data_IF_043995152943
#
_entry.id   IF_043995152943
#
_cell.length_a   1.000
_cell.length_b   1.000
_cell.length_c   1.000
_cell.angle_alpha   90.00
_cell.angle_beta   90.00
_cell.angle_gamma   90.00
#
_symmetry.space_group_name_H-M   'P 1'
#
loop_
_entity.id
_entity.type
_entity.pdbx_description
1 polymer ?
#
# COMPACT_ATOMS: atom_id res chain seq x y z
N UNK A 1 5.64 -22.61 -75.56
CA UNK A 1 4.31 -21.64 -74.34
C UNK A 1 5.09 -20.21 -74.78
N UNK A 2 4.43 -19.78 -76.42
CA UNK A 2 2.83 -19.50 -76.22
C UNK A 2 2.93 -18.02 -75.80
N UNK A 3 2.46 -17.11 -76.87
CA UNK A 3 2.17 -15.58 -76.72
C UNK A 3 2.59 -14.57 -75.49
N UNK A 4 2.78 -13.50 -76.71
CA UNK A 4 2.86 -11.66 -76.21
C UNK A 4 1.48 -11.25 -75.64
N UNK A 5 1.06 -10.19 -75.28
CA UNK A 5 1.39 -8.90 -75.75
C UNK A 5 1.52 -7.78 -74.28
N UNK A 6 1.88 -6.98 -75.01
CA UNK A 6 1.93 -5.66 -74.62
C UNK A 6 -0.01 -5.09 -74.46
N UNK A 7 -0.55 -4.50 -73.68
CA UNK A 7 -0.90 -3.13 -73.89
C UNK A 7 -1.63 -2.82 -72.94
N UNK A 8 -2.03 -1.30 -72.62
CA UNK A 8 -2.50 -0.63 -71.69
C UNK A 8 -3.54 -0.24 -70.60
N UNK A 9 -3.12 0.71 -69.64
CA UNK A 9 -4.29 1.57 -69.69
C UNK A 9 -4.01 2.37 -68.15
N UNK A 10 -3.75 3.83 -69.13
CA UNK A 10 -3.94 5.26 -68.31
C UNK A 10 -5.54 5.10 -67.72
N UNK A 11 -5.61 5.16 -66.00
CA UNK A 11 -6.64 6.05 -66.14
C UNK A 11 -6.48 6.71 -64.14
N UNK A 12 -7.11 8.03 -64.55
CA UNK A 12 -6.88 8.84 -63.20
C UNK A 12 -7.31 8.50 -61.63
N UNK A 13 -6.87 8.23 -60.60
CA UNK A 13 -7.79 9.08 -59.44
C UNK A 13 -6.81 9.84 -58.59
N UNK A 14 -7.27 11.35 -59.17
CA UNK A 14 -7.24 12.30 -57.97
C UNK A 14 -7.98 11.32 -56.48
N UNK A 15 -7.49 11.36 -55.38
CA UNK A 15 -7.84 11.83 -53.75
C UNK A 15 -7.36 12.04 -53.06
N UNK A 16 -7.49 12.80 -52.42
CA UNK A 16 -6.69 13.78 -50.63
C UNK A 16 -6.64 12.77 -49.97
N UNK A 17 -5.48 13.03 -49.00
CA UNK A 17 -5.81 12.95 -47.78
C UNK A 17 -4.34 12.71 -47.33
N UNK A 18 -3.24 13.83 -47.05
CA UNK A 18 -2.29 14.09 -45.88
C UNK A 18 -2.84 14.98 -44.77
N UNK A 19 -3.95 14.39 -44.08
CA UNK A 19 -4.04 14.64 -42.68
C UNK A 19 -3.56 14.20 -41.56
N UNK A 20 -2.34 14.12 -40.71
CA UNK A 20 -1.47 13.92 -40.01
C UNK A 20 -2.67 13.70 -38.88
N UNK A 21 -3.07 12.01 -38.48
CA UNK A 21 -3.69 12.07 -37.07
C UNK A 21 -2.97 12.42 -36.07
N UNK A 22 -3.21 13.31 -35.71
CA UNK A 22 -2.80 14.37 -34.27
C UNK A 22 -3.53 12.83 -33.15
N UNK A 23 -2.92 12.23 -32.51
CA UNK A 23 -3.13 11.42 -31.67
C UNK A 23 -3.90 12.36 -30.60
N UNK A 24 -5.40 11.44 -30.26
CA UNK A 24 -5.99 12.52 -29.06
C UNK A 24 -4.93 11.90 -28.05
N UNK A 25 -4.87 13.03 -27.51
CA UNK A 25 -3.96 13.61 -26.18
C UNK A 25 -4.23 12.67 -25.33
N UNK A 26 -3.03 11.99 -24.94
CA UNK A 26 -2.80 11.08 -23.64
C UNK A 26 -3.30 11.72 -22.51
N UNK A 27 -4.11 11.50 -22.09
CA UNK A 27 -4.90 11.94 -20.87
C UNK A 27 -3.65 11.52 -19.91
N UNK A 28 -2.80 12.28 -19.07
CA UNK A 28 -1.56 11.86 -18.20
C UNK A 28 -2.24 11.51 -16.44
N UNK A 29 -2.65 10.35 -16.64
CA UNK A 29 -3.33 10.11 -15.32
C UNK A 29 -2.88 10.60 -14.53
N UNK A 30 -3.17 11.29 -13.67
CA UNK A 30 -2.35 11.92 -12.52
C UNK A 30 -1.92 10.87 -11.73
N UNK A 31 0.09 11.31 -11.42
CA UNK A 31 0.59 9.90 -11.42
C UNK A 31 -0.47 9.01 -9.97
N UNK A 32 -0.68 8.14 -10.03
CA UNK A 32 -1.24 7.60 -9.00
C UNK A 32 -0.04 6.46 -8.33
N UNK A 33 0.98 7.03 -7.49
CA UNK A 33 1.71 6.13 -6.78
C UNK A 33 1.35 4.68 -6.69
N UNK A 34 0.93 3.51 -6.90
CA UNK A 34 0.69 2.28 -6.24
C UNK A 34 1.77 1.79 -5.20
N UNK A 35 1.50 1.76 -3.70
CA UNK A 35 1.98 1.22 -2.75
C UNK A 35 1.83 0.26 -1.86
N UNK A 36 2.42 -0.47 -1.59
CA UNK A 36 2.33 -2.17 -1.26
C UNK A 36 1.94 -1.89 0.67
N UNK A 37 0.70 -2.08 1.05
CA UNK A 37 0.52 -1.27 2.17
C UNK A 37 0.05 -3.01 2.86
N UNK A 38 0.70 -2.93 4.51
CA UNK A 38 -0.10 -4.17 5.33
C UNK A 38 -1.80 -3.53 6.13
N UNK A 39 -2.77 -4.06 5.84
CA UNK A 39 -3.81 -3.84 6.30
C UNK A 39 -3.72 -4.48 7.77
N UNK A 40 -4.10 -3.80 8.58
CA UNK A 40 -4.49 -4.36 10.14
C UNK A 40 -5.62 -3.74 10.36
N UNK A 41 -6.10 -4.45 11.47
CA UNK A 41 -7.85 -4.28 12.04
C UNK A 41 -7.11 -4.19 13.21
N UNK A 42 -7.78 -2.64 13.82
CA UNK A 42 -8.22 -2.74 15.46
C UNK A 42 -9.51 -2.17 15.73
N UNK A 43 -10.14 -2.45 16.54
CA UNK A 43 -11.45 -2.23 17.53
C UNK A 43 -12.44 -2.28 15.93
N UNK A 44 -12.37 -3.27 15.19
CA UNK A 44 -13.03 -3.30 13.98
C UNK A 44 -13.13 -2.50 12.79
N UNK A 45 -12.45 -1.75 12.77
CA UNK A 45 -12.10 -0.99 11.77
C UNK A 45 -10.53 -1.26 10.69
N UNK A 46 -10.72 -0.79 9.49
CA UNK A 46 -9.82 -1.15 9.08
C UNK A 46 -8.47 -0.15 8.88
N UNK A 47 -7.09 -0.23 9.15
CA UNK A 47 -6.50 0.87 8.57
C UNK A 47 -5.09 0.33 7.71
N UNK A 48 -4.38 0.89 7.32
CA UNK A 48 -3.50 0.74 6.42
C UNK A 48 -1.83 1.36 6.87
N UNK A 49 -0.73 0.29 7.17
CA UNK A 49 0.67 0.85 7.32
C UNK A 49 1.82 0.71 6.29
N UNK A 50 2.10 1.63 5.16
CA UNK A 50 2.97 1.64 4.27
C UNK A 50 3.74 0.42 4.47
N UNK A 51 4.26 -0.94 3.98
CA UNK A 51 4.85 -2.28 3.98
C UNK A 51 6.55 -1.16 4.49
N UNK A 52 7.14 -0.43 3.75
CA UNK A 52 8.15 -0.02 3.66
C UNK A 52 8.55 0.13 5.08
N UNK A 53 7.79 0.77 6.00
CA UNK A 53 7.87 1.17 7.42
C UNK A 53 7.85 -0.24 8.28
N UNK A 54 7.08 -1.39 7.70
CA UNK A 54 7.16 -2.72 8.42
C UNK A 54 7.80 -3.76 8.71
N UNK A 55 7.90 -3.82 10.11
CA UNK A 55 9.77 -5.08 10.29
C UNK A 55 9.17 -5.83 10.15
N UNK A 56 8.24 -6.24 11.55
CA UNK A 56 7.72 -7.63 11.49
C UNK A 56 6.65 -7.61 12.48
N UNK A 57 5.79 -8.66 12.19
CA UNK A 57 4.55 -8.72 12.55
C UNK A 57 4.75 -10.09 14.08
N UNK A 58 4.36 -10.30 15.20
CA UNK A 58 4.93 -10.96 15.82
C UNK A 58 3.44 -10.92 17.40
N UNK A 59 3.45 -12.50 17.76
CA UNK A 59 2.32 -12.30 18.63
C UNK A 59 2.67 -11.70 20.01
N UNK A 60 1.99 -11.17 20.55
CA UNK A 60 2.41 -10.18 21.96
C UNK A 60 2.26 -11.39 23.15
N UNK A 61 2.88 -11.77 23.62
CA UNK A 61 3.66 -12.78 25.10
C UNK A 61 3.21 -11.46 26.46
N UNK A 62 3.46 -11.01 26.24
CA UNK A 62 3.65 -10.36 27.97
C UNK A 62 3.60 -8.44 27.34
N UNK A 63 3.19 -7.98 28.13
CA UNK A 63 3.64 -6.58 28.05
C UNK A 63 3.70 -5.92 29.50
N UNK A 64 5.57 -5.56 29.65
CA UNK A 64 5.59 -4.92 30.81
C UNK A 64 5.32 -3.39 31.07
N UNK A 65 4.25 -3.30 31.96
CA UNK A 65 4.10 -1.31 32.29
C UNK A 65 5.05 -0.55 32.83
N UNK A 66 5.00 0.59 32.00
CA UNK A 66 6.34 1.28 32.21
C UNK A 66 5.72 2.48 33.02
N UNK A 67 5.89 3.01 33.98
CA UNK A 67 5.08 4.06 34.92
C UNK A 67 4.95 5.25 34.23
N UNK A 68 4.36 6.18 34.21
CA UNK A 68 4.20 7.82 33.73
C UNK A 68 4.28 7.66 31.74
N UNK A 69 4.27 6.88 30.75
CA UNK A 69 4.26 6.63 29.90
C UNK A 69 2.84 7.51 29.30
N UNK A 70 2.71 7.83 27.78
CA UNK A 70 1.59 8.85 27.20
C UNK A 70 0.87 7.98 27.16
N UNK A 71 -0.81 8.68 27.17
CA UNK A 71 -1.71 7.79 26.81
C UNK A 71 -1.73 7.19 25.27
N UNK A 72 -1.99 5.50 25.55
CA UNK A 72 -2.02 5.15 24.32
C UNK A 72 -0.43 3.83 24.72
N UNK A 73 0.53 4.51 24.87
CA UNK A 73 1.27 3.61 25.17
C UNK A 73 1.07 2.81 26.42
N UNK A 74 1.16 1.37 25.83
CA UNK A 74 0.68 0.34 27.09
C UNK A 74 1.87 -0.46 28.37
N UNK A 75 2.50 -0.11 27.38
CA UNK A 75 4.37 -0.57 28.32
C UNK A 75 5.32 -0.75 27.09
N UNK A 76 6.17 -2.11 27.28
CA UNK A 76 7.16 -2.42 26.29
C UNK A 76 7.25 -3.64 26.31
N UNK A 77 7.57 -4.08 25.32
CA UNK A 77 7.83 -5.89 25.39
C UNK A 77 9.73 -5.95 25.12
N UNK A 78 10.09 -7.80 25.23
CA UNK A 78 11.03 -7.51 24.62
C UNK A 78 11.23 -8.30 23.53
N UNK A 79 11.67 -8.59 22.26
CA UNK A 79 11.38 -8.79 20.90
C UNK A 79 13.33 -9.02 20.45
N UNK A 80 13.86 -10.06 20.86
CA UNK A 80 14.63 -10.66 20.55
C UNK A 80 16.39 -10.15 21.34
N UNK A 81 15.40 -9.62 22.67
CA UNK A 81 16.65 -8.98 22.97
C UNK A 81 16.77 -7.67 22.83
N UNK A 82 15.69 -6.84 21.89
CA UNK A 82 15.28 -5.71 21.66
C UNK A 82 14.00 -5.01 22.11
N UNK A 83 13.95 -3.97 22.80
CA UNK A 83 12.98 -3.20 24.26
C UNK A 83 12.32 -2.24 22.94
N UNK A 84 10.89 -3.10 23.12
CA UNK A 84 9.83 -2.59 21.74
C UNK A 84 9.00 -1.52 22.13
N UNK A 85 8.60 -0.08 22.40
CA UNK A 85 7.24 0.39 23.10
C UNK A 85 5.90 -0.26 22.41
N UNK A 86 4.98 -0.91 22.97
CA UNK A 86 3.78 -1.33 22.82
C UNK A 86 2.47 0.52 22.56
N UNK A 87 2.10 0.34 21.58
CA UNK A 87 1.23 1.38 21.14
C UNK A 87 -0.06 0.96 20.90
N UNK A 88 -1.13 0.87 21.73
CA UNK A 88 -2.71 1.26 21.38
C UNK A 88 -3.30 2.02 20.70
N UNK A 89 -3.84 2.43 19.77
CA UNK A 89 -3.99 3.49 19.03
C UNK A 89 -5.41 3.22 19.27
N UNK A 90 -6.67 2.17 19.88
CA UNK A 90 -8.09 2.55 20.14
C UNK A 90 -8.30 3.63 20.85
N UNK A 91 -7.39 4.26 21.90
CA UNK A 91 -7.98 5.93 22.82
C UNK A 91 -7.62 6.89 21.71
N UNK A 92 -6.77 6.76 20.84
CA UNK A 92 -6.33 8.37 19.74
C UNK A 92 -7.78 8.32 18.68
N UNK A 93 -8.34 7.43 18.26
CA UNK A 93 -9.26 7.16 17.41
C UNK A 93 -10.94 7.12 18.03
N UNK A 94 -10.84 6.38 19.21
CA UNK A 94 -11.99 6.42 20.20
C UNK A 94 -12.68 4.91 19.71
N UNK A 95 -11.98 4.08 19.59
CA UNK A 95 -12.60 2.82 18.72
C UNK A 95 -13.14 2.19 19.54
N UNK A 96 -14.52 1.63 20.43
CA UNK A 96 -14.92 0.88 21.09
C UNK A 96 -14.12 -0.86 20.96
N UNK A 97 -13.76 -1.63 21.52
CA UNK A 97 -13.29 -2.72 21.09
C UNK A 97 -12.52 -3.57 21.81
N UNK A 98 -13.64 -4.52 22.68
CA UNK A 98 -13.35 -5.53 23.23
C UNK A 98 -12.52 -6.52 22.80
N UNK A 99 -12.26 -6.85 21.78
CA UNK A 99 -11.17 -7.63 20.56
C UNK A 99 -9.33 -7.41 21.60
N UNK A 100 -8.91 -8.86 21.80
CA UNK A 100 -7.98 -8.55 22.61
C UNK A 100 -6.76 -8.39 21.30
N UNK A 101 -5.74 -7.39 21.63
CA UNK A 101 -4.66 -6.91 21.09
C UNK A 101 -3.84 -7.87 21.04
N UNK A 102 -4.21 -9.19 20.06
CA UNK A 102 -3.17 -10.46 20.58
C UNK A 102 -1.63 -10.13 19.67
N UNK A 103 -1.70 -9.09 18.61
CA UNK A 103 -0.35 -9.07 17.63
C UNK A 103 0.04 -7.86 17.85
N UNK A 104 1.16 -7.37 17.72
CA UNK A 104 2.18 -6.53 17.28
C UNK A 104 2.47 -6.17 16.20
N UNK A 105 2.29 -5.10 15.44
CA UNK A 105 2.93 -4.58 13.94
C UNK A 105 4.42 -3.84 13.99
N UNK A 106 5.86 -4.40 14.08
CA UNK A 106 6.53 -3.35 14.59
C UNK A 106 6.81 -2.57 13.55
N UNK A 107 6.64 -1.17 13.39
CA UNK A 107 6.62 0.07 12.70
C UNK A 107 8.13 0.95 13.03
N UNK A 108 9.28 1.00 12.15
CA UNK A 108 9.96 1.52 11.88
C UNK A 108 10.17 3.03 11.16
N UNK A 109 10.43 4.00 11.56
CA UNK A 109 10.74 5.54 11.04
C UNK A 109 12.25 5.90 11.74
N UNK A 110 13.04 5.85 10.60
CA UNK A 110 14.58 6.49 10.79
C UNK A 110 14.98 5.45 12.32
N UNK A 111 15.45 5.90 13.15
CA UNK A 111 16.11 5.26 14.22
C UNK A 111 15.15 5.00 15.47
N UNK A 112 13.49 5.42 15.18
CA UNK A 112 12.66 5.37 15.91
C UNK A 112 11.99 3.63 15.21
N UNK A 113 11.41 2.77 16.42
CA UNK A 113 10.02 1.77 16.26
C UNK A 113 9.65 1.78 17.56
N UNK A 114 8.12 1.19 17.01
CA UNK A 114 7.28 0.94 17.60
C UNK A 114 6.35 0.11 17.52
N UNK A 115 6.19 -1.15 18.12
CA UNK A 115 4.81 -1.67 17.99
C UNK A 115 3.34 -1.63 18.10
N UNK A 116 3.24 -1.27 16.92
CA UNK A 116 1.40 -1.38 17.14
C UNK A 116 0.51 -2.54 17.36
N UNK A 117 -0.19 -2.07 18.11
CA UNK A 117 -1.06 -3.58 18.87
C UNK A 117 -2.09 -3.78 17.63
N UNK A 118 -2.65 -4.87 17.17
CA UNK A 118 -3.80 -5.10 16.52
C UNK A 118 -4.61 -6.28 16.80
N UNK A 119 -5.35 -6.35 16.29
CA UNK A 119 -6.27 -7.48 16.59
C UNK A 119 -6.24 -9.00 15.95
N UNK A 120 -5.61 -8.78 14.50
CA UNK A 120 -5.55 -10.29 14.18
C UNK A 120 -4.13 -9.84 12.67
N UNK A 121 -2.98 -10.70 12.57
CA UNK A 121 -2.20 -10.86 11.75
C UNK A 121 -2.66 -9.76 10.02
N UNK A 122 -2.02 -8.70 9.96
CA UNK A 122 -1.94 -7.54 8.88
C UNK A 122 -2.11 -8.49 7.48
N UNK A 123 -2.71 -8.00 6.56
CA UNK A 123 -2.85 -8.76 4.98
C UNK A 123 -2.03 -7.76 4.36
N UNK A 124 -1.37 -7.97 3.35
CA UNK A 124 -0.65 -7.35 2.45
C UNK A 124 -0.98 -7.40 1.00
N UNK A 125 -1.50 -5.90 0.68
CA UNK A 125 -2.34 -5.83 -0.73
C UNK A 125 -1.10 -4.39 -1.49
N UNK A 126 -1.80 -4.69 -2.78
CA UNK A 126 -1.17 -3.16 -3.32
C UNK A 126 -2.76 -2.03 -3.34
N UNK A 127 -2.10 -0.85 -2.61
CA UNK A 127 -3.26 0.15 -2.86
C UNK A 127 -2.69 1.28 -3.32
N UNK A 128 -3.89 2.24 -3.71
CA UNK A 128 -3.20 3.73 -4.48
C UNK A 128 -2.71 4.58 -2.92
N UNK A 129 -1.62 5.56 -3.37
CA UNK A 129 -1.27 6.63 -2.13
C UNK A 129 -2.07 7.77 -2.51
N UNK A 130 -3.09 8.41 -2.01
CA UNK A 130 -3.80 10.02 -2.20
C UNK A 130 -3.02 10.89 -2.13
#
# INVERSE_FOLDING_TARGET
MDSAPHSTASDRALTAQGTSLSEPARIQATGSSTIRAAIISMGGELFTIDLKNVREVFVVKSITPVPGMPSGLVGVTNLRGTVIPLLDLRPMFSLNAEAALTHAVVVQHGNWQVGVLVDTVPEIRSTIRE
#
